data_IF_302125520038
#
_entry.id   IF_302125520038
#
_cell.length_a   1.000
_cell.length_b   1.000
_cell.length_c   1.000
_cell.angle_alpha   90.00
_cell.angle_beta   90.00
_cell.angle_gamma   90.00
#
_symmetry.space_group_name_H-M   'P 1'
#
loop_
_entity.id
_entity.type
_entity.pdbx_description
1 polymer ?
#
# COMPACT_ATOMS: atom_id res chain seq x y z
N UNK A 1 9.65 -11.18 10.97
CA UNK A 1 8.90 -10.15 10.26
C UNK A 1 9.17 -10.31 8.33
N UNK A 2 8.39 -11.82 8.12
CA UNK A 2 8.47 -12.06 6.30
C UNK A 2 8.02 -10.80 5.79
N UNK A 3 8.12 -10.94 4.73
CA UNK A 3 7.99 -9.87 3.29
C UNK A 3 6.94 -10.57 2.21
N UNK A 4 5.68 -10.05 2.08
CA UNK A 4 4.79 -11.00 1.10
C UNK A 4 4.41 -9.97 0.14
N UNK A 5 4.13 -10.41 -0.98
CA UNK A 5 2.87 -9.94 -1.65
C UNK A 5 1.60 -9.52 -0.85
N UNK A 6 1.34 -8.57 -1.19
CA UNK A 6 0.10 -7.96 -0.39
C UNK A 6 -1.55 -8.67 -1.24
N UNK A 7 -2.18 -8.87 -0.03
CA UNK A 7 -3.80 -9.20 -0.55
C UNK A 7 -4.57 -8.43 -0.50
N UNK A 8 -5.41 -8.13 -1.06
CA UNK A 8 -6.82 -7.01 -1.02
C UNK A 8 -7.12 -7.15 0.34
N UNK A 9 -7.51 -8.20 1.04
CA UNK A 9 -7.71 -8.17 2.51
C UNK A 9 -6.63 -7.54 3.24
N UNK A 10 -5.66 -7.18 2.91
CA UNK A 10 -4.81 -6.25 3.62
C UNK A 10 -4.52 -4.92 3.82
N UNK A 11 -5.68 -4.48 2.80
CA UNK A 11 -5.49 -3.19 2.03
C UNK A 11 -5.68 -1.97 3.66
N UNK A 12 -7.02 -2.62 4.42
CA UNK A 12 -7.21 -1.58 5.60
C UNK A 12 -6.34 -2.04 6.73
N UNK A 13 -5.58 -2.62 6.81
CA UNK A 13 -4.22 -2.68 8.02
C UNK A 13 -3.12 -1.83 6.94
N UNK A 14 -2.63 -1.94 6.08
CA UNK A 14 -1.83 -1.52 5.43
C UNK A 14 -1.85 0.07 5.06
N UNK A 15 -3.38 0.39 4.78
CA UNK A 15 -4.01 2.60 4.66
C UNK A 15 -3.88 2.75 6.38
N UNK A 16 -3.87 1.92 7.88
CA UNK A 16 -3.81 2.45 9.14
C UNK A 16 -2.11 2.48 9.08
N UNK A 17 -1.31 1.28 8.49
CA UNK A 17 0.38 1.27 9.18
C UNK A 17 0.65 2.43 7.98
N UNK A 18 0.45 3.04 7.03
CA UNK A 18 0.93 4.08 6.02
C UNK A 18 0.32 5.64 6.89
N UNK A 19 -0.97 5.47 7.22
CA UNK A 19 -1.17 6.92 8.17
C UNK A 19 -0.55 7.10 9.55
N UNK A 20 -0.01 5.90 9.53
CA UNK A 20 0.64 6.41 11.03
C UNK A 20 1.74 6.82 10.80
N UNK A 21 2.59 5.89 9.93
CA UNK A 21 3.85 5.99 9.99
C UNK A 21 4.12 7.34 9.07
N UNK A 22 3.17 8.16 8.11
CA UNK A 22 2.97 9.12 7.33
C UNK A 22 2.57 10.36 8.10
N UNK A 23 2.04 10.14 9.40
CA UNK A 23 1.62 11.40 10.06
C UNK A 23 2.42 12.65 10.56
N UNK A 24 3.19 12.33 11.41
CA UNK A 24 4.15 13.46 11.27
C UNK A 24 5.43 13.64 10.28
N UNK A 25 5.63 13.05 8.74
CA UNK A 25 6.41 13.23 7.84
C UNK A 25 6.23 14.16 7.51
N UNK A 26 7.46 15.40 7.18
CA UNK A 26 7.33 16.55 6.63
C UNK A 26 6.79 16.68 5.10
N UNK A 27 6.70 15.75 4.12
CA UNK A 27 5.72 15.35 3.00
C UNK A 27 4.22 15.52 2.65
N UNK A 28 4.08 14.28 3.63
CA UNK A 28 2.78 13.07 3.65
C UNK A 28 2.13 14.08 5.15
N UNK A 29 2.73 14.38 6.07
CA UNK A 29 1.71 14.78 7.56
C UNK A 29 1.60 16.51 7.72
N UNK A 30 2.78 17.35 6.55
CA UNK A 30 2.33 18.55 6.63
C UNK A 30 1.97 19.35 5.06
N UNK A 31 2.58 18.28 4.29
CA UNK A 31 2.54 18.60 3.19
C UNK A 31 1.05 18.43 1.97
N UNK A 32 0.77 17.47 2.07
CA UNK A 32 -0.03 16.78 1.42
C UNK A 32 -1.80 16.92 2.11
N UNK A 33 -1.22 16.44 3.49
CA UNK A 33 -2.42 16.18 4.22
C UNK A 33 -2.65 17.05 5.11
N UNK A 34 -2.17 18.41 5.23
CA UNK A 34 -2.41 19.42 6.26
C UNK A 34 -3.43 19.67 7.38
N UNK A 35 -4.62 19.22 7.03
CA UNK A 35 -5.57 19.14 7.97
C UNK A 35 -5.73 17.91 8.48
N UNK A 36 -4.98 16.99 8.47
CA UNK A 36 -4.86 15.50 9.85
C UNK A 36 -5.34 15.55 10.49
N UNK A 37 -5.21 16.71 11.67
CA UNK A 37 -5.36 17.08 12.89
C UNK A 37 -7.04 17.07 12.91
N UNK A 38 -7.85 17.42 12.08
CA UNK A 38 -9.13 18.27 12.04
C UNK A 38 -10.16 17.33 11.36
N UNK A 39 -9.04 16.45 10.43
CA UNK A 39 -9.96 15.20 9.67
C UNK A 39 -8.86 14.19 9.45
N UNK A 40 -9.17 13.47 11.10
CA UNK A 40 -8.06 12.37 10.93
C UNK A 40 -8.46 10.62 10.25
N UNK A 41 -9.79 10.93 10.46
CA UNK A 41 -10.96 9.69 9.40
C UNK A 41 -10.25 9.70 7.92
N UNK A 42 -9.79 11.23 7.47
CA UNK A 42 -9.19 11.10 6.00
C UNK A 42 -8.17 10.59 5.80
N UNK A 43 -7.17 10.91 6.61
CA UNK A 43 -6.01 10.09 6.19
C UNK A 43 -5.56 8.87 5.94
N UNK A 44 -6.43 7.90 7.06
CA UNK A 44 -6.82 6.58 6.72
C UNK A 44 -7.42 6.32 5.05
N UNK A 45 -8.51 7.17 4.68
CA UNK A 45 -9.26 7.10 3.19
C UNK A 45 -8.16 7.41 2.51
N UNK A 46 -7.37 8.29 2.55
CA UNK A 46 -6.44 9.20 1.13
C UNK A 46 -5.53 7.95 1.40
N UNK A 47 -4.85 6.79 2.06
CA UNK A 47 -3.74 5.84 2.23
C UNK A 47 -4.99 4.53 1.36
N UNK A 48 -5.74 4.28 1.81
CA UNK A 48 -6.72 3.49 0.96
C UNK A 48 -7.01 3.63 -0.42
N UNK A 49 -7.80 5.10 -0.70
CA UNK A 49 -7.55 5.12 -2.16
C UNK A 49 -6.44 5.36 -3.11
N UNK A 50 -4.60 5.75 -2.29
CA UNK A 50 -3.96 5.70 -3.02
C UNK A 50 -3.09 4.21 -2.96
N UNK A 51 -3.54 2.86 -2.30
CA UNK A 51 -3.12 1.65 -2.58
C UNK A 51 -4.16 1.21 -3.60
N UNK A 52 -5.60 0.94 -3.56
CA UNK A 52 -6.19 0.87 -4.96
C UNK A 52 -5.81 1.62 -6.05
N UNK A 53 -5.36 2.61 -6.38
CA UNK A 53 -4.46 2.97 -7.11
C UNK A 53 -3.45 2.62 -7.83
N UNK A 54 -2.46 2.25 -6.64
CA UNK A 54 -0.85 1.58 -7.03
C UNK A 54 -1.82 0.49 -7.51
N UNK A 55 -2.20 -0.74 -6.88
CA UNK A 55 -2.89 -2.10 -7.24
C UNK A 55 -3.48 -1.99 -9.11
N UNK A 56 -4.27 -1.27 -9.45
CA UNK A 56 -4.98 -1.12 -10.61
C UNK A 56 -3.91 -0.39 -11.91
N UNK A 57 -2.39 -0.63 -11.80
CA UNK A 57 -1.93 -0.43 -12.35
C UNK A 57 -0.54 -2.11 -12.76
N UNK A 58 -0.46 -2.30 -13.60
CA UNK A 58 0.58 -3.70 -14.27
C UNK A 58 2.20 -3.14 -13.35
N UNK A 59 2.57 -2.44 -13.96
CA UNK A 59 3.83 -2.01 -12.75
C UNK A 59 3.88 -1.75 -11.99
N UNK A 60 3.32 -1.90 -10.99
CA UNK A 60 3.20 -1.58 -9.56
C UNK A 60 3.14 -2.84 -8.28
N UNK A 61 3.95 -2.80 -7.90
CA UNK A 61 3.74 -4.43 -6.54
C UNK A 61 3.33 -3.87 -5.07
N UNK A 62 3.09 -4.34 -4.58
CA UNK A 62 2.72 -3.80 -2.91
C UNK A 62 2.65 -4.93 -2.48
N UNK A 63 3.34 -4.65 -1.21
CA UNK A 63 4.67 -5.50 -0.37
C UNK A 63 4.09 -5.17 1.27
N UNK A 64 3.94 -6.46 2.36
CA UNK A 64 3.54 -6.24 3.31
C UNK A 64 4.69 -6.75 4.06
N UNK A 65 5.38 -6.41 5.25
CA UNK A 65 5.72 -7.26 6.36
C UNK A 65 4.51 -7.10 7.37
N UNK A 66 4.98 -8.64 7.77
CA UNK A 66 3.95 -9.46 8.67
C UNK A 66 4.54 -9.91 10.22
N UNK A 67 4.34 -10.37 11.09
CA UNK A 67 4.24 -10.77 12.37
C UNK A 67 2.97 -11.88 12.86
N UNK A 68 3.38 -12.73 13.11
CA UNK A 68 2.39 -13.71 14.01
C UNK A 68 2.57 -13.24 15.66
N UNK A 69 1.19 -12.99 16.12
CA UNK A 69 1.00 -12.36 17.16
C UNK A 69 -0.43 -13.55 18.00
N UNK A 70 -0.28 -14.36 18.69
CA UNK A 70 -1.01 -14.87 19.40
C UNK A 70 -1.73 -16.24 17.61
N UNK A 71 -0.82 -16.66 17.11
CA UNK A 71 -1.56 -17.74 15.89
C UNK A 71 -2.10 -16.73 14.78
N UNK A 72 -2.09 -15.34 15.00
CA UNK A 72 -2.49 -14.77 14.36
C UNK A 72 -1.61 -13.79 13.61
N UNK A 73 -1.74 -13.90 11.79
CA UNK A 73 -0.62 -12.68 10.85
C UNK A 73 -1.46 -11.33 10.82
N UNK A 74 -0.53 -10.36 11.28
CA UNK A 74 -0.79 -8.98 11.55
C UNK A 74 0.45 -8.52 10.58
N UNK A 75 -0.40 -7.32 9.76
CA UNK A 75 0.20 -6.60 8.89
C UNK A 75 1.05 -5.52 9.87
N UNK A 76 2.66 -5.54 9.43
CA UNK A 76 3.02 -4.27 10.63
C UNK A 76 3.85 -2.91 9.80
N UNK A 77 3.22 -3.41 8.35
CA UNK A 77 4.31 -2.40 7.58
C UNK A 77 4.11 -2.72 5.78
N UNK A 78 3.70 -1.65 4.85
CA UNK A 78 3.45 -2.17 3.91
C UNK A 78 4.47 -1.37 2.84
N UNK A 79 4.75 -1.32 1.36
CA UNK A 79 5.99 -1.04 0.97
C UNK A 79 5.04 -0.82 -0.48
N UNK A 80 4.56 0.25 -1.50
CA UNK A 80 4.50 0.36 -2.61
C UNK A 80 5.69 0.56 -3.76
N UNK A 81 6.23 -0.28 -4.32
CA UNK A 81 6.91 -0.11 -5.59
C UNK A 81 6.06 0.04 -6.84
N UNK A 82 7.18 0.93 -7.67
CA UNK A 82 6.92 0.92 -9.09
C UNK A 82 8.07 0.22 -9.84
N UNK A 83 7.69 -0.54 -11.32
CA UNK A 83 8.77 -0.11 -12.02
C UNK A 83 8.39 0.83 -13.08
N UNK A 84 9.85 1.29 -13.43
CA UNK A 84 9.71 2.71 -14.22
C UNK A 84 10.66 2.12 -15.47
N UNK A 85 10.48 3.46 -16.67
CA UNK A 85 11.23 2.78 -17.60
C UNK A 85 10.31 2.11 -18.69
N UNK A 86 10.79 1.73 -19.82
CA UNK A 86 10.45 1.28 -21.26
C UNK A 86 11.02 -0.03 -21.55
N UNK A 87 12.04 -0.39 -20.49
CA UNK A 87 12.52 -1.49 -20.96
C UNK A 87 12.10 -3.28 -21.16
N UNK A 88 12.00 -4.21 -21.81
CA UNK A 88 11.63 -5.42 -21.22
C UNK A 88 11.77 -5.90 -20.21
N UNK A 89 12.22 -5.14 -18.83
CA UNK A 89 11.53 -5.46 -17.44
C UNK A 89 10.90 -4.54 -17.08
N UNK A 90 10.40 -4.17 -17.63
CA UNK A 90 9.49 -3.09 -17.32
C UNK A 90 8.07 -4.36 -18.12
N UNK A 91 8.15 -4.47 -19.50
CA UNK A 91 7.38 -5.60 -19.65
C UNK A 91 6.99 -6.75 -19.11
N UNK A 92 8.88 -7.40 -18.51
CA UNK A 92 8.04 -8.51 -17.57
C UNK A 92 6.91 -9.02 -16.17
N UNK A 93 7.12 -7.61 -15.30
CA UNK A 93 6.70 -7.02 -14.47
C UNK A 93 5.11 -6.51 -14.90
N UNK A 94 4.89 -6.29 -15.80
CA UNK A 94 3.27 -5.87 -16.41
C UNK A 94 3.11 -6.96 -16.62
N UNK A 95 3.30 -8.09 -17.20
CA UNK A 95 3.06 -9.76 -17.67
C UNK A 95 2.61 -10.39 -16.74
N UNK A 96 3.27 -10.22 -15.62
CA UNK A 96 3.11 -10.96 -14.17
C UNK A 96 2.35 -10.14 -13.59
N UNK A 97 1.69 -9.40 -13.79
CA UNK A 97 0.60 -8.38 -13.13
C UNK A 97 -0.66 -9.21 -13.22
N UNK A 98 -1.60 -9.59 -12.35
CA UNK A 98 -2.78 -10.24 -12.30
C UNK A 98 -3.94 -9.17 -11.48
N UNK A 99 -5.36 -8.72 -12.50
CA UNK A 99 -6.18 -8.33 -11.68
C UNK A 99 -6.76 -8.79 -10.75
N UNK A 100 -6.64 -7.99 -9.46
CA UNK A 100 -7.27 -8.34 -8.12
C UNK A 100 -8.72 -7.81 -7.53
N UNK A 101 -9.46 -7.34 -8.95
CA UNK A 101 -10.32 -6.40 -9.31
C UNK A 101 -10.84 -7.52 -9.66
N UNK A 102 -10.90 -8.62 -10.15
CA UNK A 102 -11.56 -9.54 -10.86
C UNK A 102 -11.62 -10.78 -9.70
N UNK A 103 -12.65 -10.56 -8.76
CA UNK A 103 -12.87 -11.78 -7.54
C UNK A 103 -14.57 -12.14 -8.60
N UNK A 104 -14.71 -13.73 -8.71
CA UNK A 104 -15.80 -13.91 -9.10
C UNK A 104 -16.64 -14.03 -8.19
#
# INVERSE_FOLDING_TARGET
MPVRLATPSDEPAMASALASAFWNEPLWGIVILPHKNEYPEDVNRYWSDKLRKAWSKPNYRLLVSTVNVDGVEKVVGAAIWQRQGDDAGKQKVEDEWADVGKQN
#
